data_IF_392961841751
#
_entry.id   IF_392961841751
#
_cell.length_a   1.000
_cell.length_b   1.000
_cell.length_c   1.000
_cell.angle_alpha   90.00
_cell.angle_beta   90.00
_cell.angle_gamma   90.00
#
_symmetry.space_group_name_H-M   'P 1'
#
loop_
_entity.id
_entity.type
_entity.pdbx_description
1 polymer ?
#
# COMPACT_ATOMS: atom_id res chain seq x y z
N UNK A 1 39.05 -35.36 5.87
CA UNK A 1 38.13 -34.61 6.60
C UNK A 1 38.23 -32.99 6.01
N UNK A 2 37.72 -32.60 5.20
CA UNK A 2 37.48 -31.51 4.19
C UNK A 2 37.11 -30.77 5.47
N UNK A 3 37.86 -29.23 5.57
CA UNK A 3 37.56 -28.24 6.27
C UNK A 3 36.52 -27.55 5.98
N UNK A 4 35.24 -27.33 7.03
CA UNK A 4 34.35 -26.53 6.03
C UNK A 4 33.95 -25.45 7.18
N UNK A 5 35.49 -24.94 7.97
CA UNK A 5 35.28 -23.82 8.70
C UNK A 5 35.74 -22.12 8.19
N UNK A 6 35.69 -22.53 6.96
CA UNK A 6 36.37 -21.46 6.45
C UNK A 6 35.63 -21.32 4.85
N UNK A 7 34.10 -21.60 5.03
CA UNK A 7 33.15 -20.64 3.61
C UNK A 7 32.47 -19.24 3.99
N UNK A 8 33.71 -18.28 3.83
CA UNK A 8 32.71 -16.79 3.54
C UNK A 8 31.89 -16.96 3.04
N UNK A 9 30.23 -17.15 3.70
CA UNK A 9 28.75 -17.31 2.96
C UNK A 9 28.46 -15.82 2.46
N UNK A 10 28.67 -14.96 1.49
CA UNK A 10 28.19 -13.68 1.59
C UNK A 10 26.88 -13.82 0.83
N UNK A 11 26.12 -13.26 1.42
CA UNK A 11 24.26 -13.45 0.82
C UNK A 11 24.11 -11.96 -0.40
N UNK A 12 23.26 -12.88 -0.97
CA UNK A 12 22.78 -11.48 -2.36
C UNK A 12 21.28 -11.38 -2.37
N UNK A 13 20.98 -10.47 -2.26
CA UNK A 13 19.63 -10.41 -2.31
C UNK A 13 19.00 -10.25 -4.03
N UNK A 14 18.48 -11.19 -4.45
CA UNK A 14 18.17 -11.58 -5.89
C UNK A 14 16.74 -10.93 -5.59
N UNK A 15 16.31 -9.57 -6.01
CA UNK A 15 14.53 -9.00 -6.47
C UNK A 15 14.40 -9.71 -7.62
N UNK A 16 12.99 -10.43 -7.43
CA UNK A 16 12.39 -10.28 -8.90
C UNK A 16 11.96 -9.35 -9.84
N UNK A 17 12.19 -9.85 -10.84
CA UNK A 17 11.57 -8.22 -11.49
C UNK A 17 10.58 -7.95 -11.30
N UNK A 18 10.52 -6.71 -11.23
CA UNK A 18 9.43 -5.43 -10.96
C UNK A 18 7.79 -6.29 -11.47
N UNK A 19 7.30 -6.42 -11.15
CA UNK A 19 5.70 -7.13 -11.54
C UNK A 19 5.02 -6.02 -11.79
N UNK A 20 4.58 -5.63 -13.27
CA UNK A 20 3.77 -4.29 -13.70
C UNK A 20 2.50 -4.76 -12.76
N UNK A 21 1.80 -5.78 -12.47
CA UNK A 21 0.74 -6.14 -11.99
C UNK A 21 0.63 -5.03 -10.58
N UNK A 22 1.86 -5.22 -10.18
CA UNK A 22 1.86 -5.09 -8.81
C UNK A 22 1.79 -3.46 -8.74
N UNK A 23 2.22 -2.72 -9.80
CA UNK A 23 2.49 -1.45 -10.31
C UNK A 23 0.95 -0.98 -10.01
N UNK A 24 0.60 -1.52 -10.71
CA UNK A 24 -0.88 -0.71 -11.14
C UNK A 24 -1.81 -1.27 -10.46
N UNK A 25 -1.99 -2.47 -8.81
CA UNK A 25 -2.38 -2.26 -7.41
C UNK A 25 -1.90 -1.35 -6.80
N UNK A 26 -0.81 -0.94 -6.56
CA UNK A 26 -0.50 -0.09 -5.83
C UNK A 26 -0.70 1.37 -6.23
N UNK A 27 -0.81 1.84 -7.02
CA UNK A 27 -1.14 2.99 -7.75
C UNK A 27 -2.82 3.07 -7.75
N UNK A 28 -3.39 1.95 -8.07
CA UNK A 28 -5.11 2.69 -7.71
C UNK A 28 -5.04 2.46 -6.00
N UNK A 29 -3.95 1.45 -5.23
CA UNK A 29 -4.11 1.60 -3.66
C UNK A 29 -4.09 2.84 -3.30
N UNK A 30 -2.93 3.90 -4.00
CA UNK A 30 -2.76 5.37 -4.08
C UNK A 30 -3.83 6.11 -4.16
N UNK A 31 -4.51 5.82 -5.41
CA UNK A 31 -5.49 6.81 -5.85
C UNK A 31 -7.27 6.55 -5.07
N UNK A 32 -6.96 5.33 -5.03
CA UNK A 32 -8.16 5.07 -3.67
C UNK A 32 -7.99 5.92 -2.38
N UNK A 33 -7.04 6.16 -1.53
CA UNK A 33 -6.73 6.60 -0.91
C UNK A 33 -6.90 8.42 -0.75
N UNK A 34 -6.34 8.56 -2.12
CA UNK A 34 -6.44 10.26 -2.41
C UNK A 34 -8.23 10.50 -2.57
N UNK A 35 -8.56 9.70 -3.45
CA UNK A 35 -9.74 10.11 -3.82
C UNK A 35 -10.83 10.04 -2.63
N UNK A 36 -10.58 9.36 -1.68
CA UNK A 36 -11.40 9.71 0.04
C UNK A 36 -10.94 10.20 0.62
N UNK A 37 -10.04 10.95 0.96
CA UNK A 37 -8.95 12.05 1.57
C UNK A 37 -10.18 13.18 0.82
N UNK A 38 -10.62 13.38 -0.26
CA UNK A 38 -10.74 14.63 -0.84
C UNK A 38 -12.63 14.36 -0.48
N UNK A 39 -13.40 13.03 -0.87
CA UNK A 39 -14.20 12.72 -0.47
C UNK A 39 -14.82 13.49 0.99
N UNK A 40 -13.71 12.72 1.93
CA UNK A 40 -14.29 13.35 3.26
C UNK A 40 -14.10 15.14 3.73
N UNK A 41 -13.08 15.86 2.98
CA UNK A 41 -12.85 16.99 3.01
C UNK A 41 -14.11 17.49 2.56
N UNK A 42 -14.58 17.53 1.52
CA UNK A 42 -15.89 18.35 0.76
C UNK A 42 -17.39 17.85 1.92
N UNK A 43 -17.00 16.25 2.47
CA UNK A 43 -18.25 16.12 3.46
C UNK A 43 -18.35 16.80 4.47
N UNK A 44 -16.72 17.10 5.32
CA UNK A 44 -17.04 17.92 6.40
C UNK A 44 -17.00 19.69 6.01
N UNK A 45 -16.78 19.88 5.02
CA UNK A 45 -16.57 21.45 4.28
C UNK A 45 -17.83 21.53 3.24
N UNK A 46 -19.14 21.32 3.47
CA UNK A 46 -20.21 21.93 2.76
C UNK A 46 -19.98 22.79 2.37
N UNK A 47 -20.95 23.38 1.19
CA UNK A 47 -20.96 24.79 0.24
C UNK A 47 -21.76 25.53 1.51
N UNK A 48 -21.09 26.89 1.93
CA UNK A 48 -22.20 27.73 2.84
C UNK A 48 -23.07 27.95 1.74
N UNK A 49 -24.15 27.35 1.47
CA UNK A 49 -25.63 27.72 0.82
C UNK A 49 -26.89 27.06 1.72
N UNK A 50 -26.73 28.21 3.09
CA UNK A 50 -28.58 28.34 2.91
C UNK A 50 -28.07 28.16 4.67
N UNK A 51 -28.87 29.29 5.50
CA UNK A 51 -28.94 29.63 6.81
C UNK A 51 -30.22 28.99 7.40
N UNK A 52 -29.93 27.82 7.46
CA UNK A 52 -31.39 27.30 8.05
C UNK A 52 -32.02 26.99 9.49
N UNK A 53 -33.09 27.35 9.78
CA UNK A 53 -33.05 27.05 10.99
C UNK A 53 -32.54 26.31 12.07
N UNK A 54 -32.43 27.00 13.50
CA UNK A 54 -31.89 26.18 14.53
C UNK A 54 -32.02 24.22 14.11
N UNK A 55 -33.16 23.76 14.32
CA UNK A 55 -33.52 22.54 13.59
C UNK A 55 -32.86 21.63 12.55
N UNK A 56 -32.77 22.42 11.67
CA UNK A 56 -32.08 22.04 10.19
C UNK A 56 -30.80 22.18 10.76
N UNK A 57 -30.06 22.53 11.24
CA UNK A 57 -28.83 22.89 11.82
C UNK A 57 -28.28 21.32 12.37
N UNK A 58 -29.11 21.09 13.72
CA UNK A 58 -29.43 20.08 14.30
C UNK A 58 -29.52 18.68 13.41
N UNK A 59 -30.33 18.75 12.34
CA UNK A 59 -30.48 17.52 12.08
C UNK A 59 -29.31 17.38 10.16
N UNK A 60 -29.01 18.59 10.10
CA UNK A 60 -27.93 18.57 9.11
C UNK A 60 -26.23 17.86 9.65
N UNK A 61 -26.16 18.20 10.88
CA UNK A 61 -24.92 17.64 11.86
C UNK A 61 -24.95 15.95 11.80
N UNK A 62 -26.14 15.62 11.86
CA UNK A 62 -26.28 14.14 12.60
C UNK A 62 -26.51 13.55 10.96
N UNK A 63 -26.77 13.74 10.35
CA UNK A 63 -26.79 13.79 8.73
C UNK A 63 -25.03 13.03 7.97
N UNK A 64 -24.26 14.34 8.64
CA UNK A 64 -23.35 14.34 8.18
C UNK A 64 -22.07 13.23 8.62
N UNK A 65 -22.67 13.05 10.29
CA UNK A 65 -21.80 12.07 11.20
C UNK A 65 -22.41 10.98 10.81
N UNK A 66 -23.17 10.28 10.66
CA UNK A 66 -23.78 9.17 9.61
C UNK A 66 -23.22 9.02 7.97
N UNK A 67 -23.47 10.01 7.49
CA UNK A 67 -22.48 9.96 6.34
C UNK A 67 -21.16 9.76 6.13
N UNK A 68 -20.69 10.62 7.17
CA UNK A 68 -19.00 10.52 7.39
C UNK A 68 -18.91 9.28 7.99
N UNK A 69 -19.54 8.71 8.27
CA UNK A 69 -19.30 6.77 9.47
C UNK A 69 -19.38 5.83 7.93
N UNK A 70 -20.18 5.90 7.31
CA UNK A 70 -20.33 5.50 6.03
C UNK A 70 -19.39 5.85 4.93
N UNK A 71 -18.73 6.42 4.44
CA UNK A 71 -17.67 6.59 3.84
C UNK A 71 -16.18 6.40 4.73
N UNK A 72 -16.35 6.55 5.91
CA UNK A 72 -15.40 5.89 6.70
C UNK A 72 -15.17 4.37 6.53
N UNK A 73 -16.23 3.63 6.65
CA UNK A 73 -16.45 2.27 6.29
C UNK A 73 -15.83 1.40 4.76
N UNK A 74 -16.41 2.66 3.71
CA UNK A 74 -16.44 2.40 2.63
C UNK A 74 -14.60 2.63 2.36
N UNK A 75 -13.89 2.86 2.60
CA UNK A 75 -12.52 3.53 2.81
C UNK A 75 -11.69 2.56 2.89
N UNK A 76 -11.79 2.35 4.20
CA UNK A 76 -11.57 1.09 5.07
C UNK A 76 -11.72 -0.49 4.37
N UNK A 77 -13.30 -0.98 3.58
CA UNK A 77 -13.11 -1.69 2.80
C UNK A 77 -12.07 -1.94 1.39
N UNK A 78 -12.33 -0.45 0.97
CA UNK A 78 -11.58 -0.79 -0.39
C UNK A 78 -9.99 -0.80 0.03
N UNK A 79 -9.40 -0.39 0.66
CA UNK A 79 -7.52 0.04 1.60
C UNK A 79 -7.82 -1.16 1.44
N UNK A 80 -8.36 -2.06 2.64
CA UNK A 80 -8.16 -3.61 2.38
C UNK A 80 -8.39 -4.32 1.57
N UNK A 81 -9.15 -4.34 0.72
CA UNK A 81 -9.25 -5.07 -0.91
C UNK A 81 -8.07 -4.33 -1.74
N UNK A 82 -7.58 -3.41 -1.60
CA UNK A 82 -6.29 -2.84 -2.70
C UNK A 82 -5.27 -3.44 -1.98
N UNK A 83 -4.58 -3.00 -0.74
CA UNK A 83 -3.62 -3.59 0.30
C UNK A 83 -3.29 -5.07 -0.02
N UNK A 84 -4.20 -5.59 0.07
CA UNK A 84 -3.92 -7.44 0.39
C UNK A 84 -4.30 -7.46 -1.02
N UNK A 85 -4.48 -7.03 -2.63
CA UNK A 85 -4.12 -7.43 -3.80
C UNK A 85 -2.59 -6.81 -4.01
N UNK A 86 -2.09 -5.99 -3.08
CA UNK A 86 -1.02 -5.37 -3.67
C UNK A 86 0.07 -6.34 -2.86
N UNK A 87 -0.18 -6.59 -1.84
CA UNK A 87 0.61 -7.61 -1.11
C UNK A 87 0.95 -9.02 -1.58
N UNK A 88 -0.45 -9.44 -2.39
CA UNK A 88 -0.46 -10.40 -3.03
C UNK A 88 0.44 -10.21 -4.28
N UNK A 89 0.65 -9.48 -5.53
CA UNK A 89 0.95 -9.11 -6.32
C UNK A 89 2.79 -8.62 -6.08
N UNK A 90 3.70 -8.48 -4.87
CA UNK A 90 4.86 -7.88 -4.53
C UNK A 90 5.58 -9.32 -5.52
N UNK A 91 6.37 -8.41 -6.07
CA UNK A 91 7.50 -9.59 -6.39
C UNK A 91 8.48 -10.19 -5.76
N UNK A 92 8.94 -11.52 -5.25
CA UNK A 92 9.30 -12.12 -4.54
C UNK A 92 10.79 -11.83 -4.22
N UNK A 93 11.50 -11.80 -3.31
CA UNK A 93 12.62 -11.59 -2.44
C UNK A 93 13.37 -12.77 -1.69
N UNK A 94 14.08 -13.48 -2.39
CA UNK A 94 14.99 -14.34 -2.02
C UNK A 94 16.64 -13.73 -1.73
N UNK A 95 16.95 -14.65 -0.71
CA UNK A 95 18.54 -14.25 -0.55
C UNK A 95 19.32 -15.70 -0.35
N UNK A 96 20.02 -15.27 -1.67
CA UNK A 96 20.71 -16.63 -2.42
C UNK A 96 22.55 -16.39 -1.97
N UNK A 97 22.41 -17.63 -1.12
CA UNK A 97 24.10 -17.46 -0.95
C UNK A 97 25.14 -17.68 -1.53
N UNK A 98 25.82 -16.42 -1.99
CA UNK A 98 26.99 -17.33 -3.18
C UNK A 98 28.77 -17.36 -2.19
N UNK A 99 29.14 -18.17 -2.75
CA UNK A 99 30.67 -18.48 -2.35
C UNK A 99 31.36 -17.56 -2.56
N UNK A 100 32.33 -17.07 -1.87
CA UNK A 100 33.58 -16.70 -3.00
C UNK A 100 34.41 -16.62 -3.69
N UNK A 101 34.62 -18.62 -4.30
CA UNK A 101 34.64 -19.19 -5.21
C UNK A 101 34.22 -18.49 -6.55
N UNK A 102 32.60 -18.95 -6.34
CA UNK A 102 32.23 -18.49 -7.04
C UNK A 102 31.95 -17.06 -7.85
N UNK A 103 32.12 -16.08 -7.38
CA UNK A 103 32.31 -14.83 -7.46
C UNK A 103 33.97 -14.59 -8.49
N UNK A 104 34.89 -15.31 -7.96
CA UNK A 104 36.28 -15.48 -9.00
C UNK A 104 36.15 -16.03 -10.29
N UNK A 105 35.21 -16.68 -10.48
CA UNK A 105 35.13 -17.13 -11.84
C UNK A 105 33.96 -16.39 -12.21
N UNK A 106 32.93 -15.66 -11.67
CA UNK A 106 32.28 -14.60 -12.59
C UNK A 106 32.87 -13.52 -12.74
N UNK A 107 33.84 -13.14 -12.40
CA UNK A 107 34.99 -11.78 -12.35
C UNK A 107 35.95 -11.82 -14.03
N UNK A 108 36.04 -13.18 -13.93
CA UNK A 108 37.56 -13.63 -15.26
C UNK A 108 37.12 -13.98 -16.67
N UNK A 109 35.57 -14.00 -16.49
CA UNK A 109 34.70 -14.43 -17.73
C UNK A 109 34.06 -12.64 -18.33
#
# INVERSE_FOLDING_TARGET
MTNVDNLDIQYKEITGKRSLIYSIFMVMFWGWNAIMLIVIVQTTNPPMSGYGSSLEQSTSSIGTTIGLMFWLIVWAAGSVIFGISALMTQPAKALVPITKDAKLDALSS
#
